data_IF_595106470572
#
_entry.id   IF_595106470572
#
_cell.length_a   1.000
_cell.length_b   1.000
_cell.length_c   1.000
_cell.angle_alpha   90.00
_cell.angle_beta   90.00
_cell.angle_gamma   90.00
#
_symmetry.space_group_name_H-M   'P 1'
#
loop_
_entity.id
_entity.type
_entity.pdbx_description
1 polymer ?
#
# COMPACT_ATOMS: atom_id res chain seq x y z
N UNK A 1 16.12 12.97 25.53
CA UNK A 1 16.65 12.98 23.88
C UNK A 1 17.02 11.52 23.83
N UNK A 2 16.20 10.17 24.91
CA UNK A 2 15.94 8.68 24.32
C UNK A 2 15.81 8.01 23.11
N UNK A 3 14.55 8.61 22.43
CA UNK A 3 14.46 8.40 21.26
C UNK A 3 15.41 7.70 20.22
N UNK A 4 16.46 8.66 19.60
CA UNK A 4 16.78 8.55 18.60
C UNK A 4 18.08 7.19 19.01
N UNK A 5 18.48 6.87 20.11
CA UNK A 5 19.27 5.87 20.43
C UNK A 5 18.54 4.46 20.50
N UNK A 6 17.24 4.28 20.74
CA UNK A 6 16.81 3.53 20.88
C UNK A 6 16.42 3.42 19.12
N UNK A 7 16.22 4.07 18.02
CA UNK A 7 16.06 3.61 16.83
C UNK A 7 17.39 3.28 16.46
N UNK A 8 18.50 3.46 16.87
CA UNK A 8 19.76 2.82 16.02
C UNK A 8 19.90 1.57 16.95
N UNK A 9 19.86 1.42 18.07
CA UNK A 9 19.51 0.30 18.93
C UNK A 9 18.94 -1.02 18.06
N UNK A 10 17.66 -0.47 17.97
CA UNK A 10 16.78 -1.22 16.99
C UNK A 10 17.17 -1.87 15.78
N UNK A 11 17.94 -0.60 15.19
CA UNK A 11 18.42 -1.24 13.12
C UNK A 11 19.54 -1.75 13.83
N UNK A 12 20.32 -1.87 14.60
CA UNK A 12 21.91 -2.50 15.27
C UNK A 12 21.11 -4.11 15.36
N UNK A 13 20.03 -3.91 16.38
CA UNK A 13 19.27 -5.36 16.85
C UNK A 13 18.93 -6.36 15.52
N UNK A 14 18.51 -5.37 14.52
CA UNK A 14 17.77 -5.78 13.20
C UNK A 14 18.75 -6.38 12.47
N UNK A 15 19.62 -5.74 12.49
CA UNK A 15 20.92 -6.18 11.17
C UNK A 15 22.13 -7.40 11.96
N UNK A 16 21.99 -7.33 12.91
CA UNK A 16 22.52 -8.33 13.74
C UNK A 16 21.81 -9.82 13.72
N UNK A 17 20.42 -9.90 13.67
CA UNK A 17 19.79 -11.04 12.88
C UNK A 17 20.07 -12.00 11.65
N UNK A 18 20.18 -13.22 11.92
CA UNK A 18 20.70 -13.68 10.71
C UNK A 18 19.86 -13.96 9.32
N UNK A 19 18.68 -13.83 9.84
CA UNK A 19 17.44 -13.37 9.61
C UNK A 19 17.26 -12.15 8.38
N UNK A 20 18.42 -11.05 8.71
CA UNK A 20 18.52 -9.91 8.43
C UNK A 20 19.44 -9.60 6.92
N UNK A 21 20.07 -11.36 6.21
CA UNK A 21 20.44 -10.86 5.66
C UNK A 21 20.36 -11.75 4.48
N UNK A 22 18.89 -12.68 4.87
CA UNK A 22 18.31 -13.12 3.79
C UNK A 22 17.77 -12.23 2.27
N UNK A 23 18.06 -12.62 1.55
CA UNK A 23 17.61 -11.73 0.10
C UNK A 23 16.09 -11.45 0.46
N UNK A 24 15.34 -11.42 0.73
CA UNK A 24 13.74 -10.85 1.16
C UNK A 24 13.78 -9.89 1.86
N UNK A 25 14.49 -9.98 3.45
CA UNK A 25 14.56 -8.73 4.01
C UNK A 25 15.87 -7.77 3.96
N UNK A 26 16.92 -8.02 3.41
CA UNK A 26 18.20 -7.11 3.27
C UNK A 26 17.70 -5.61 2.64
N UNK A 27 16.60 -5.97 1.21
CA UNK A 27 16.49 -4.93 0.92
C UNK A 27 15.46 -3.91 1.93
N UNK A 28 14.45 -4.10 2.30
CA UNK A 28 13.69 -3.79 3.59
C UNK A 28 14.98 -2.94 4.66
N UNK A 29 15.20 -3.60 5.34
CA UNK A 29 16.58 -2.64 6.13
C UNK A 29 17.52 -2.33 5.69
N UNK A 30 18.06 -2.21 4.39
CA UNK A 30 18.57 -1.25 3.33
C UNK A 30 18.14 0.14 3.68
N UNK A 31 16.29 0.07 2.99
CA UNK A 31 15.47 1.36 2.89
C UNK A 31 15.89 2.21 4.32
N UNK A 32 15.78 1.54 5.21
CA UNK A 32 15.10 1.98 6.56
C UNK A 32 17.22 2.66 7.22
N UNK A 33 18.34 1.92 6.44
CA UNK A 33 19.21 2.59 6.70
C UNK A 33 19.59 3.73 6.12
N UNK A 34 19.28 4.03 4.80
CA UNK A 34 19.76 5.16 4.02
C UNK A 34 18.46 6.21 4.51
N UNK A 35 17.25 5.55 4.87
CA UNK A 35 16.30 6.52 5.45
C UNK A 35 16.89 7.22 6.84
N UNK A 36 17.67 6.02 7.52
CA UNK A 36 17.97 6.85 9.07
C UNK A 36 19.12 7.87 8.62
N UNK A 37 19.85 7.50 7.72
CA UNK A 37 21.39 8.40 7.42
C UNK A 37 21.00 10.04 6.94
N UNK A 38 20.01 9.88 5.39
CA UNK A 38 19.27 11.14 5.18
C UNK A 38 18.75 11.96 6.37
N UNK A 39 17.93 11.25 7.09
CA UNK A 39 17.55 12.60 8.59
C UNK A 39 18.82 12.86 9.67
N UNK A 40 20.33 11.59 9.86
CA UNK A 40 20.74 12.72 10.45
C UNK A 40 21.73 13.56 10.03
N UNK A 41 21.93 13.63 8.61
CA UNK A 41 22.38 14.64 7.44
C UNK A 41 21.65 15.86 7.64
N UNK A 42 20.58 15.78 7.77
CA UNK A 42 19.43 16.74 7.18
C UNK A 42 19.58 17.66 9.04
N UNK A 43 19.74 16.79 10.00
CA UNK A 43 19.75 17.41 11.45
C UNK A 43 20.76 17.88 12.01
N UNK A 44 22.04 17.19 11.15
CA UNK A 44 23.40 18.00 11.09
C UNK A 44 23.09 19.47 10.55
N UNK A 45 22.70 19.48 9.38
CA UNK A 45 22.37 20.35 8.40
C UNK A 45 21.85 21.83 9.00
N UNK A 46 20.67 21.01 9.68
CA UNK A 46 19.84 22.18 10.92
C UNK A 46 20.51 22.94 12.00
N UNK A 47 21.42 22.00 12.66
CA UNK A 47 22.34 22.19 13.87
C UNK A 47 23.14 23.02 13.44
N UNK A 48 23.83 22.53 12.45
CA UNK A 48 25.01 24.22 11.78
C UNK A 48 24.91 25.18 11.64
N UNK A 49 23.32 25.13 10.61
CA UNK A 49 22.78 26.26 11.06
C UNK A 49 22.06 27.54 12.12
N UNK A 50 21.48 26.64 12.95
CA UNK A 50 21.34 27.09 14.33
C UNK A 50 22.12 27.91 14.93
N UNK A 51 23.73 26.72 15.34
CA UNK A 51 24.72 27.61 15.37
C UNK A 51 25.17 28.47 15.20
N UNK A 52 25.33 28.80 14.09
CA UNK A 52 25.79 29.90 12.78
C UNK A 52 24.60 31.02 13.40
N UNK A 53 23.17 30.83 13.39
CA UNK A 53 22.12 31.88 13.85
C UNK A 53 22.98 32.40 15.14
N UNK A 54 22.59 31.31 16.05
CA UNK A 54 22.91 31.40 17.50
C UNK A 54 24.32 32.65 17.87
N UNK A 55 25.38 32.34 17.26
CA UNK A 55 26.46 33.17 17.17
C UNK A 55 26.36 34.11 16.23
N UNK A 56 25.66 34.40 15.08
CA UNK A 56 25.36 36.04 15.40
C UNK A 56 24.47 36.72 15.92
N UNK A 57 23.19 35.64 16.53
CA UNK A 57 22.47 36.53 17.78
C UNK A 57 23.75 37.10 18.95
N UNK A 58 24.59 36.47 19.33
CA UNK A 58 25.89 36.69 20.62
C UNK A 58 26.48 37.37 19.87
N UNK A 59 26.73 37.60 18.88
CA UNK A 59 27.83 38.82 18.02
C UNK A 59 27.27 39.87 17.96
N UNK A 60 26.09 40.21 17.76
CA UNK A 60 25.34 41.48 17.64
C UNK A 60 24.69 41.81 18.87
N UNK A 61 24.62 41.04 20.15
CA UNK A 61 24.73 41.23 21.46
C UNK A 61 25.69 41.94 22.24
N UNK A 62 27.05 41.24 22.29
CA UNK A 62 28.17 41.92 22.18
C UNK A 62 28.63 42.94 21.54
N UNK A 63 28.34 43.14 20.08
CA UNK A 63 28.57 44.64 19.72
C UNK A 63 27.60 45.93 20.40
N UNK A 64 26.63 45.36 20.84
CA UNK A 64 25.34 46.40 21.41
C UNK A 64 26.14 46.95 22.96
N UNK A 65 27.04 46.20 23.88
CA UNK A 65 27.90 46.70 24.99
C UNK A 65 28.91 47.21 24.56
N UNK A 66 29.58 46.99 23.79
CA UNK A 66 31.21 47.14 23.24
C UNK A 66 30.90 47.42 21.70
N UNK A 67 30.52 48.89 21.53
CA UNK A 67 30.58 49.01 19.81
C UNK A 67 31.64 49.22 19.60
N UNK A 68 33.25 49.57 20.04
CA UNK A 68 34.22 49.56 19.45
C UNK A 68 35.11 48.45 19.17
N UNK A 69 34.75 47.68 19.79
CA UNK A 69 35.21 45.94 19.91
C UNK A 69 35.61 45.23 18.31
N UNK A 70 36.85 44.83 17.94
CA UNK A 70 37.16 44.41 16.38
C UNK A 70 36.53 42.87 16.81
N UNK A 71 36.43 42.76 15.00
CA UNK A 71 35.35 41.45 14.78
C UNK A 71 36.31 39.84 15.15
N UNK A 72 37.46 40.27 15.39
CA UNK A 72 38.46 39.01 15.85
C UNK A 72 38.26 39.23 17.56
N UNK A 73 37.80 40.36 17.98
CA UNK A 73 37.60 40.24 19.56
C UNK A 73 36.26 40.03 19.86
N UNK A 74 35.27 40.00 18.94
CA UNK A 74 33.47 39.56 18.54
C UNK A 74 33.62 37.94 18.77
N UNK A 75 34.45 37.87 18.11
CA UNK A 75 34.54 36.06 17.75
C UNK A 75 35.03 35.36 18.71
N UNK A 76 36.22 35.89 19.46
CA UNK A 76 36.72 35.22 20.53
C UNK A 76 35.80 35.07 21.63
N UNK A 77 35.42 36.04 22.13
CA UNK A 77 33.96 36.49 23.15
C UNK A 77 32.64 35.46 22.74
N UNK A 78 32.35 35.15 21.11
CA UNK A 78 31.35 33.82 20.94
C UNK A 78 31.48 33.02 21.16
N UNK A 79 33.02 32.42 20.75
CA UNK A 79 33.82 31.10 20.94
C UNK A 79 34.09 30.61 22.70
N UNK A 80 34.52 31.71 22.96
CA UNK A 80 34.37 31.73 24.90
C UNK A 80 33.40 32.22 25.65
N UNK A 81 32.25 31.88 25.73
CA UNK A 81 31.13 32.39 26.23
C UNK A 81 31.30 32.24 28.15
N UNK A 82 32.53 31.75 28.55
CA UNK A 82 33.17 31.92 29.67
C UNK A 82 34.33 33.29 30.14
N UNK A 83 34.62 33.90 28.60
CA UNK A 83 35.52 34.74 28.68
C UNK A 83 35.70 35.82 29.51
N UNK A 84 35.80 35.91 30.82
CA UNK A 84 35.97 37.48 31.84
C UNK A 84 36.40 38.51 30.79
N UNK A 85 36.18 38.38 29.62
CA UNK A 85 36.58 39.76 28.53
C UNK A 85 34.85 40.28 28.62
N UNK A 86 33.93 39.35 28.22
CA UNK A 86 32.61 39.69 28.09
C UNK A 86 32.24 40.46 29.72
N UNK A 87 32.45 39.84 30.32
CA UNK A 87 32.23 40.02 32.02
C UNK A 87 32.50 41.72 32.50
N UNK A 88 33.95 41.95 31.96
CA UNK A 88 34.75 43.03 31.76
C UNK A 88 34.58 44.22 31.17
N UNK A 89 33.82 43.94 29.50
CA UNK A 89 33.47 44.91 28.92
C UNK A 89 32.32 45.53 29.07
N UNK A 90 31.15 44.81 29.98
CA UNK A 90 30.13 44.70 30.66
C UNK A 90 30.75 45.80 32.01
N UNK A 91 31.61 45.85 32.98
CA UNK A 91 31.53 46.58 33.80
C UNK A 91 32.33 47.73 33.35
N UNK A 92 32.83 48.04 32.24
CA UNK A 92 33.28 49.07 31.56
C UNK A 92 32.29 49.68 30.75
N UNK A 93 31.59 48.97 30.45
CA UNK A 93 30.00 50.19 30.05
C UNK A 93 28.98 50.55 31.49
N UNK A 94 29.19 52.20 31.11
CA UNK A 94 28.19 53.03 32.01
C UNK A 94 26.63 52.79 32.00
N UNK A 95 26.62 51.66 31.09
CA UNK A 95 25.32 50.93 31.06
C UNK A 95 24.78 49.61 31.64
N UNK A 96 25.02 50.11 33.02
CA UNK A 96 24.43 48.53 33.98
C UNK A 96 23.17 48.03 33.85
N UNK A 97 22.03 48.38 33.35
CA UNK A 97 20.59 47.84 33.15
C UNK A 97 20.95 47.60 31.78
N UNK A 98 21.45 47.77 31.38
CA UNK A 98 21.37 47.09 29.66
C UNK A 98 22.70 46.10 29.75
N UNK A 99 23.56 46.14 30.23
CA UNK A 99 24.27 45.16 30.51
C UNK A 99 23.96 43.68 31.79
N UNK A 100 23.36 43.97 32.35
CA UNK A 100 22.33 42.72 33.21
C UNK A 100 21.46 42.23 32.01
N UNK A 101 20.89 42.76 31.52
CA UNK A 101 20.32 42.08 30.28
C UNK A 101 20.88 41.35 29.18
N UNK A 102 21.79 41.77 28.93
CA UNK A 102 22.63 40.85 27.87
C UNK A 102 23.36 40.15 28.86
N UNK A 103 23.74 39.98 30.05
CA UNK A 103 24.56 39.24 30.76
C UNK A 103 23.49 37.79 30.65
N UNK A 104 22.28 37.93 31.27
CA UNK A 104 21.10 36.57 31.15
C UNK A 104 21.22 36.23 30.04
N UNK A 105 20.65 37.32 28.41
CA UNK A 105 20.67 36.66 26.76
C UNK A 105 21.74 35.76 26.69
N UNK A 106 23.16 36.21 27.23
CA UNK A 106 24.49 35.46 27.03
C UNK A 106 24.28 34.08 27.67
N UNK A 107 23.79 33.85 29.07
CA UNK A 107 24.01 32.94 29.89
C UNK A 107 22.84 32.08 29.60
N UNK A 108 21.49 32.61 28.72
CA UNK A 108 20.27 31.81 28.48
C UNK A 108 20.85 30.87 27.17
N UNK A 109 21.58 31.46 26.25
CA UNK A 109 22.45 31.34 25.35
C UNK A 109 23.41 30.14 25.49
N UNK A 110 24.20 30.51 26.25
CA UNK A 110 25.33 29.26 26.65
C UNK A 110 24.46 27.61 27.11
N UNK A 111 24.02 28.11 27.69
CA UNK A 111 23.00 26.67 28.24
C UNK A 111 22.37 25.95 26.80
N UNK A 112 22.18 26.87 25.83
CA UNK A 112 21.64 26.25 25.17
C UNK A 112 22.55 25.61 23.62
N UNK A 113 23.76 26.61 23.93
CA UNK A 113 24.88 25.83 23.24
C UNK A 113 25.51 24.58 23.97
N UNK A 114 25.85 24.53 25.29
CA UNK A 114 26.25 23.59 26.08
C UNK A 114 24.87 22.44 25.57
N UNK A 115 24.20 23.02 25.47
CA UNK A 115 22.75 21.72 25.16
C UNK A 115 22.88 20.91 24.19
N UNK A 116 23.28 21.88 23.00
CA UNK A 116 23.90 21.29 21.14
C UNK A 116 25.03 20.66 21.09
N UNK A 117 25.92 21.14 22.33
CA UNK A 117 27.22 20.23 21.87
C UNK A 117 27.20 19.39 22.61
N UNK A 118 26.12 18.77 23.41
CA UNK A 118 26.13 17.45 24.19
C UNK A 118 25.33 16.74 22.76
N UNK A 119 24.14 17.27 22.34
CA UNK A 119 23.49 16.71 21.23
C UNK A 119 24.33 16.21 20.21
N UNK A 120 25.38 17.24 19.90
CA UNK A 120 26.63 16.63 19.07
C UNK A 120 27.39 15.51 19.22
N UNK A 121 27.81 15.66 20.23
CA UNK A 121 28.93 14.44 20.91
C UNK A 121 27.68 13.02 20.74
N UNK A 122 26.43 13.03 21.21
CA UNK A 122 25.62 12.08 21.15
C UNK A 122 25.74 11.76 19.40
N UNK A 123 25.47 12.78 18.63
CA UNK A 123 25.23 12.17 16.90
C UNK A 123 26.18 11.95 16.44
N UNK A 124 27.32 12.27 17.02
CA UNK A 124 28.55 11.52 16.18
C UNK A 124 29.59 10.18 17.00
N UNK A 125 29.15 10.10 17.93
CA UNK A 125 28.73 8.56 18.35
C UNK A 125 27.78 7.74 17.76
N UNK A 126 26.62 8.10 17.78
CA UNK A 126 25.47 7.64 16.61
C UNK A 126 25.96 7.17 15.21
N UNK A 127 26.37 8.59 14.77
CA UNK A 127 27.18 8.25 13.03
C UNK A 127 28.55 7.01 13.15
N UNK A 128 29.10 7.19 14.11
CA UNK A 128 30.33 6.14 14.06
C UNK A 128 29.75 4.50 14.38
N UNK A 129 28.49 4.80 15.26
CA UNK A 129 27.98 3.25 15.04
C UNK A 129 27.71 2.62 13.99
N UNK A 130 26.50 4.01 13.21
CA UNK A 130 26.01 3.72 11.70
C UNK A 130 26.99 3.48 11.16
N UNK A 131 28.02 4.08 10.50
CA UNK A 131 29.18 3.77 9.65
C UNK A 131 29.60 2.35 9.50
N UNK A 132 29.98 1.86 11.23
CA UNK A 132 30.28 0.40 11.56
C UNK A 132 29.14 -0.44 10.89
N UNK A 133 28.16 -0.30 10.53
CA UNK A 133 27.11 -1.43 10.25
C UNK A 133 27.02 -0.84 8.72
N UNK A 134 27.90 0.02 8.27
CA UNK A 134 27.58 0.48 6.71
C UNK A 134 28.01 -0.21 5.72
N UNK A 135 29.38 -0.16 6.14
CA UNK A 135 30.84 -0.80 5.54
C UNK A 135 30.77 -2.87 4.74
N UNK A 136 29.36 -2.76 5.18
CA UNK A 136 28.81 -3.80 4.65
C UNK A 136 27.94 -3.83 2.94
N UNK A 137 27.21 -2.97 3.13
CA UNK A 137 26.66 -2.56 1.83
C UNK A 137 26.97 -1.49 0.64
N UNK A 138 27.73 -1.97 0.01
CA UNK A 138 27.35 -1.75 -1.30
C UNK A 138 27.51 -2.62 -2.08
N UNK A 139 27.01 -3.11 -3.66
CA UNK A 139 25.88 -1.82 -4.55
C UNK A 139 25.01 -3.29 -3.93
N UNK A 140 23.75 -2.46 -3.53
CA UNK A 140 22.23 -2.87 -2.92
C UNK A 140 21.21 -1.64 -4.08
N UNK A 141 21.56 -0.67 -5.17
CA UNK A 141 20.99 0.22 -5.35
C UNK A 141 20.18 -0.06 -6.91
N UNK A 142 21.10 -1.15 -7.53
CA UNK A 142 20.56 -1.56 -9.03
C UNK A 142 19.53 -2.39 -9.13
N UNK A 143 19.16 -3.59 -7.88
CA UNK A 143 18.16 -4.57 -7.38
C UNK A 143 17.28 -3.56 -7.39
N UNK A 144 17.10 -2.40 -6.69
CA UNK A 144 15.42 -1.59 -6.57
C UNK A 144 14.70 -1.37 -7.94
N UNK A 145 15.66 -0.51 -8.66
CA UNK A 145 14.72 -0.25 -9.92
C UNK A 145 14.22 -1.84 -10.87
N UNK A 146 15.21 -2.19 -11.03
CA UNK A 146 14.61 -3.80 -11.54
C UNK A 146 13.39 -4.42 -10.59
N UNK A 147 13.32 -4.05 -9.30
CA UNK A 147 12.54 -4.95 -8.27
C UNK A 147 10.77 -4.24 -8.53
N UNK A 148 10.92 -2.80 -8.82
CA UNK A 148 10.46 -1.91 -9.11
C UNK A 148 9.83 -2.02 -10.57
N UNK A 149 10.44 -2.50 -11.52
CA UNK A 149 10.27 -2.97 -12.48
C UNK A 149 9.20 -4.21 -12.44
N UNK A 150 10.04 -5.26 -12.36
CA UNK A 150 8.89 -6.57 -12.10
C UNK A 150 7.55 -6.42 -11.64
N UNK A 151 7.93 -5.80 -10.26
CA UNK A 151 6.81 -5.44 -9.57
C UNK A 151 5.34 -4.89 -10.43
N UNK A 152 5.77 -4.18 -11.33
CA UNK A 152 4.97 -3.09 -12.57
C UNK A 152 4.31 -4.37 -13.86
N UNK A 153 5.09 -4.96 -14.12
CA UNK A 153 5.23 -6.31 -14.80
C UNK A 153 4.17 -7.34 -14.71
N UNK A 154 4.47 -7.90 -13.30
CA UNK A 154 3.49 -8.55 -12.65
C UNK A 154 1.83 -8.00 -12.64
N UNK A 155 2.17 -6.86 -12.24
CA UNK A 155 0.41 -6.18 -12.10
C UNK A 155 0.06 -6.00 -13.07
N UNK A 156 0.75 -5.91 -14.67
CA UNK A 156 0.21 -5.53 -15.66
C UNK A 156 -0.29 -7.33 -16.42
N UNK A 157 0.81 -8.16 -16.02
CA UNK A 157 0.49 -9.44 -16.47
C UNK A 157 -0.91 -9.79 -15.67
N UNK A 158 -0.77 -9.49 -14.63
CA UNK A 158 -2.21 -9.72 -13.50
C UNK A 158 -3.51 -9.07 -14.12
N UNK A 159 -3.59 -8.21 -14.19
CA UNK A 159 -4.31 -7.19 -14.96
C UNK A 159 -4.95 -7.94 -16.45
N UNK A 160 -4.32 -8.22 -17.51
CA UNK A 160 -4.29 -8.94 -18.40
C UNK A 160 -4.63 -10.72 -17.95
N UNK A 161 -4.52 -11.21 -17.31
CA UNK A 161 -5.00 -12.72 -16.98
C UNK A 161 -6.01 -12.60 -15.97
N UNK A 162 -6.46 -11.15 -15.60
CA UNK A 162 -7.96 -11.08 -15.02
C UNK A 162 -8.83 -10.79 -15.99
N UNK A 163 -8.82 -10.04 -17.40
CA UNK A 163 -9.32 -9.48 -18.43
C UNK A 163 -9.89 -10.94 -19.40
N UNK A 164 -8.75 -11.87 -19.38
CA UNK A 164 -8.92 -13.33 -19.42
C UNK A 164 -9.95 -14.07 -19.42
N UNK A 165 -9.66 -13.96 -17.51
CA UNK A 165 -10.33 -14.78 -17.03
C UNK A 165 -12.04 -14.52 -16.35
N UNK A 166 -12.18 -12.37 -16.91
CA UNK A 166 -13.48 -12.59 -17.49
C UNK A 166 -14.42 -12.52 -18.63
N UNK A 167 -13.59 -12.86 -19.74
CA UNK A 167 -14.00 -13.12 -21.04
C UNK A 167 -14.10 -14.38 -21.17
N UNK A 168 -13.09 -15.44 -20.65
CA UNK A 168 -13.84 -16.96 -20.55
C UNK A 168 -14.77 -17.38 -19.51
N UNK A 169 -14.86 -16.25 -18.59
CA UNK A 169 -16.16 -16.46 -17.87
C UNK A 169 -17.35 -16.27 -18.67
N UNK A 170 -17.46 -15.04 -19.33
CA UNK A 170 -18.49 -14.70 -19.41
C UNK A 170 -18.71 -15.58 -21.02
N UNK A 171 -17.61 -16.71 -21.93
CA UNK A 171 -17.57 -17.46 -22.89
C UNK A 171 -18.22 -18.89 -22.39
N UNK A 172 -18.16 -19.18 -20.86
CA UNK A 172 -18.44 -20.45 -20.75
C UNK A 172 -20.50 -19.38 -19.99
N UNK A 173 -20.43 -18.86 -19.16
CA UNK A 173 -22.14 -18.81 -19.28
C UNK A 173 -22.94 -18.94 -20.58
N UNK A 174 -22.42 -18.23 -22.16
CA UNK A 174 -22.65 -18.25 -22.67
C UNK A 174 -23.08 -19.55 -23.80
N UNK A 175 -22.13 -20.36 -23.18
CA UNK A 175 -22.11 -21.73 -23.89
C UNK A 175 -22.95 -22.97 -22.87
N UNK A 176 -22.99 -22.29 -21.70
CA UNK A 176 -24.38 -22.60 -21.04
C UNK A 176 -25.66 -22.72 -21.47
N UNK A 177 -26.18 -21.57 -22.13
CA UNK A 177 -27.32 -21.37 -22.33
C UNK A 177 -27.28 -22.12 -23.82
N UNK A 178 -26.38 -22.29 -24.29
CA UNK A 178 -26.54 -22.56 -26.00
C UNK A 178 -27.30 -23.97 -25.77
N UNK A 179 -26.13 -24.77 -24.96
CA UNK A 179 -26.57 -26.13 -24.39
C UNK A 179 -27.77 -26.85 -23.93
N UNK A 180 -28.22 -25.73 -22.96
CA UNK A 180 -29.81 -26.00 -22.26
C UNK A 180 -30.50 -25.88 -23.81
N UNK A 181 -30.54 -24.58 -24.09
CA UNK A 181 -31.47 -24.49 -25.64
C UNK A 181 -31.62 -25.55 -27.06
N UNK A 182 -29.93 -26.24 -27.05
CA UNK A 182 -30.08 -27.53 -27.68
C UNK A 182 -31.08 -28.61 -27.20
N UNK A 183 -30.77 -28.71 -25.84
CA UNK A 183 -31.09 -29.82 -25.40
C UNK A 183 -33.11 -29.84 -24.98
N UNK A 184 -33.42 -28.20 -24.87
CA UNK A 184 -35.05 -28.46 -24.95
C UNK A 184 -35.42 -28.51 -26.47
N UNK A 185 -34.66 -27.96 -27.48
CA UNK A 185 -35.36 -28.32 -28.84
C UNK A 185 -35.39 -29.82 -29.24
N UNK A 186 -34.24 -30.41 -28.50
CA UNK A 186 -34.97 -32.44 -28.74
C UNK A 186 -35.90 -32.90 -28.19
N UNK A 187 -35.97 -32.56 -26.49
CA UNK A 187 -36.77 -33.10 -26.46
C UNK A 187 -37.85 -32.77 -25.88
N UNK A 188 -38.30 -31.30 -26.33
CA UNK A 188 -39.46 -30.91 -26.18
C UNK A 188 -40.49 -31.31 -27.48
N UNK A 189 -40.49 -31.98 -28.74
CA UNK A 189 -41.22 -32.68 -29.68
C UNK A 189 -41.20 -33.81 -29.95
N UNK A 190 -40.32 -34.39 -28.90
CA UNK A 190 -40.46 -36.04 -28.77
C UNK A 190 -41.36 -35.79 -27.92
N UNK A 191 -41.20 -35.34 -26.66
CA UNK A 191 -42.69 -35.19 -25.13
C UNK A 191 -43.58 -35.10 -26.07
N UNK A 192 -43.79 -33.80 -26.70
CA UNK A 192 -45.10 -33.53 -27.41
C UNK A 192 -45.74 -34.48 -27.91
N UNK A 193 -44.86 -35.18 -28.91
CA UNK A 193 -45.71 -36.13 -30.18
C UNK A 193 -45.91 -37.28 -28.88
N UNK A 194 -45.10 -37.96 -27.87
CA UNK A 194 -45.52 -38.81 -27.08
C UNK A 194 -47.08 -38.26 -26.48
N UNK A 195 -47.17 -37.62 -26.02
CA UNK A 195 -48.67 -37.01 -25.07
C UNK A 195 -49.31 -36.92 -26.27
N UNK A 196 -49.45 -36.26 -27.60
CA UNK A 196 -50.38 -36.74 -28.68
C UNK A 196 -51.00 -38.17 -28.91
N UNK A 197 -49.53 -38.70 -29.21
CA UNK A 197 -50.09 -40.41 -29.27
C UNK A 197 -50.90 -40.87 -27.97
N UNK A 198 -50.48 -40.54 -26.93
CA UNK A 198 -51.34 -41.24 -25.67
C UNK A 198 -52.68 -40.53 -25.95
N UNK A 199 -52.36 -39.68 -26.23
CA UNK A 199 -53.83 -39.06 -26.25
C UNK A 199 -55.23 -39.43 -27.54
N UNK A 200 -54.17 -39.29 -28.69
CA UNK A 200 -55.18 -40.29 -29.84
C UNK A 200 -55.60 -41.89 -29.63
N UNK A 201 -54.44 -42.42 -28.49
CA UNK A 201 -54.46 -43.99 -28.49
C UNK A 201 -55.86 -43.90 -27.39
N UNK A 202 -56.22 -43.05 -26.37
CA UNK A 202 -57.51 -42.71 -25.69
C UNK A 202 -58.45 -42.22 -26.52
N UNK A 203 -58.22 -41.30 -26.95
CA UNK A 203 -59.50 -40.73 -28.19
C UNK A 203 -59.94 -41.80 -28.87
N UNK A 204 -59.38 -42.63 -29.53
CA UNK A 204 -59.80 -43.75 -30.18
C UNK A 204 -60.64 -44.95 -29.73
N UNK A 205 -60.42 -44.95 -28.42
CA UNK A 205 -61.36 -45.64 -27.02
C UNK A 205 -62.56 -45.11 -27.11
N UNK A 206 -62.86 -43.78 -27.29
CA UNK A 206 -64.08 -43.04 -26.88
C UNK A 206 -64.67 -42.94 -28.28
N UNK A 207 -64.32 -43.46 -29.26
CA UNK A 207 -64.56 -43.25 -30.72
C UNK A 207 -65.57 -45.00 -31.36
N UNK A 208 -65.27 -45.56 -30.63
CA UNK A 208 -65.38 -46.79 -30.74
C UNK A 208 -66.97 -47.51 -30.04
N UNK A 209 -66.79 -46.55 -28.72
CA UNK A 209 -68.27 -46.43 -27.92
C UNK A 209 -69.65 -45.75 -29.05
N UNK A 210 -69.38 -45.18 -29.37
CA UNK A 210 -70.66 -44.34 -30.17
C UNK A 210 -70.97 -44.83 -31.32
N UNK A 211 -69.90 -45.44 -32.09
CA UNK A 211 -69.82 -46.11 -33.87
C UNK A 211 -71.64 -47.78 -33.36
N UNK A 212 -70.86 -48.19 -32.35
CA UNK A 212 -71.28 -49.16 -32.15
C UNK A 212 -73.25 -48.66 -31.65
N UNK A 213 -73.27 -48.11 -31.02
CA UNK A 213 -74.62 -47.26 -30.42
C UNK A 213 -75.39 -46.84 -31.92
N UNK A 214 -75.33 -46.35 -32.92
CA UNK A 214 -75.83 -45.67 -34.23
C UNK A 214 -76.08 -47.03 -35.19
N UNK A 215 -75.26 -48.17 -34.58
CA UNK A 215 -75.79 -49.56 -35.65
C UNK A 215 -76.52 -50.42 -35.08
N UNK A 216 -76.84 -49.86 -33.56
CA UNK A 216 -78.24 -51.37 -32.68
C UNK A 216 -79.29 -50.76 -33.30
N UNK A 217 -79.68 -49.81 -34.12
CA UNK A 217 -80.86 -48.92 -34.58
C UNK A 217 -81.80 -49.34 -35.42
N UNK A 218 -80.90 -49.88 -36.73
CA UNK A 218 -81.04 -50.75 -37.96
C UNK A 218 -81.17 -51.83 -38.46
N UNK A 219 -80.55 -52.69 -37.18
CA UNK A 219 -80.44 -54.60 -37.58
C UNK A 219 -81.72 -54.69 -36.84
N UNK A 220 -82.80 -54.30 -36.44
CA UNK A 220 -84.11 -55.09 -35.87
C UNK A 220 -85.23 -54.58 -36.50
N UNK A 221 -85.12 -55.02 -37.52
CA UNK A 221 -86.42 -55.80 -39.10
C UNK A 221 -85.95 -56.83 -39.66
N UNK A 222 -86.53 -58.39 -39.31
CA UNK A 222 -86.83 -59.03 -40.43
C UNK A 222 -85.71 -59.15 -41.41
N UNK A 223 -85.31 -60.84 -41.19
CA UNK A 223 -85.91 -62.16 -41.37
C UNK A 223 -87.12 -62.06 -42.22
N UNK A 224 -87.06 -63.47 -43.06
CA UNK A 224 -88.39 -64.18 -43.93
C UNK A 224 -87.83 -63.58 -45.49
N UNK A 225 -87.76 -63.97 -45.88
CA UNK A 225 -87.78 -65.31 -46.27
C UNK A 225 -87.19 -65.74 -48.13
N UNK A 226 -86.93 -67.33 -48.09
CA UNK A 226 -87.24 -68.27 -49.40
C UNK A 226 -86.64 -67.76 -50.55
N UNK A 227 -85.76 -68.77 -51.01
CA UNK A 227 -85.47 -69.38 -51.62
C UNK A 227 -85.75 -69.27 -53.37
N UNK A 228 -85.25 -70.33 -54.20
CA UNK A 228 -84.40 -69.83 -55.18
C UNK A 228 -85.16 -70.33 -56.68
N UNK A 229 -84.02 -70.07 -57.52
CA UNK A 229 -84.13 -71.11 -59.00
C UNK A 229 -84.38 -70.46 -60.18
N UNK A 230 -82.83 -70.85 -61.12
CA UNK A 230 -82.94 -71.04 -62.48
C UNK A 230 -82.41 -70.15 -63.36
N UNK A 231 -81.27 -70.32 -64.02
CA UNK A 231 -80.95 -70.39 -65.13
C UNK A 231 -81.44 -69.26 -66.55
N UNK A 232 -80.33 -68.80 -66.84
CA UNK A 232 -79.99 -69.27 -68.37
C UNK A 232 -79.18 -67.79 -68.40
#
# INVERSE_FOLDING_TARGET
>A
MTGYRGLVDRMRRIKGLPESGEPRNKPQVGRVDRRLKSTINKFQEVESKFRKELQESQARQYRIVRPDATDDEVKQAVEDPNAQIFQQAMMQSDRRGQSQSALRAVEGRHKEIQKIEQQMVELAQLFQDLNEIVVQQEPLVENIEQKGEEVRDNVVKANEEIAVAIDSARARNRKKWYCLGLVGKCFFPTYLCFILHTAVLHGRSYGDMVADHATQSSSSSSSLSSSPSSSL
#
